data_IF_531106634885
#
_entry.id   IF_531106634885
#
_cell.length_a   1.000
_cell.length_b   1.000
_cell.length_c   1.000
_cell.angle_alpha   90.00
_cell.angle_beta   90.00
_cell.angle_gamma   90.00
#
_symmetry.space_group_name_H-M   'P 1'
#
loop_
_entity.id
_entity.type
_entity.pdbx_description
1 polymer ?
#
# COMPACT_ATOMS: atom_id res chain seq x y z
N UNK A 1 11.88 41.65 53.42
CA UNK A 1 11.13 40.59 52.71
C UNK A 1 11.30 39.80 51.87
N UNK A 2 10.59 38.77 52.16
CA UNK A 2 11.18 38.10 51.71
C UNK A 2 10.44 37.67 50.23
N UNK A 3 11.18 36.87 49.02
CA UNK A 3 10.56 35.96 48.00
C UNK A 3 9.55 35.42 47.84
N UNK A 4 9.19 34.89 49.01
CA UNK A 4 8.09 33.89 48.97
C UNK A 4 6.87 34.58 48.84
N UNK A 5 6.83 35.51 49.49
CA UNK A 5 5.40 36.63 49.52
C UNK A 5 4.74 36.74 47.77
N UNK A 6 5.95 37.06 46.65
CA UNK A 6 5.22 37.62 45.98
C UNK A 6 5.30 36.47 44.69
N UNK A 7 5.89 35.39 45.09
CA UNK A 7 5.83 34.29 43.99
C UNK A 7 4.58 33.30 44.37
N UNK A 8 3.99 33.75 43.41
CA UNK A 8 2.82 32.26 43.09
C UNK A 8 3.03 31.14 43.21
N UNK A 9 2.14 30.55 44.61
CA UNK A 9 2.55 29.02 44.97
C UNK A 9 2.82 28.00 43.65
N UNK A 10 1.67 28.45 42.52
CA UNK A 10 1.88 27.34 41.61
C UNK A 10 3.35 27.37 40.58
N UNK A 11 4.51 28.44 41.18
CA UNK A 11 5.92 28.61 40.57
C UNK A 11 6.36 27.74 41.90
N UNK A 12 6.00 27.97 42.75
CA UNK A 12 6.91 26.77 43.92
C UNK A 12 6.73 25.37 43.62
N UNK A 13 5.67 25.07 43.25
CA UNK A 13 5.12 23.68 43.08
C UNK A 13 5.15 23.00 41.84
N UNK A 14 5.53 23.58 40.77
CA UNK A 14 5.97 23.74 39.74
C UNK A 14 7.01 23.12 39.67
N UNK A 15 7.35 21.55 39.42
CA UNK A 15 8.11 19.98 39.54
C UNK A 15 9.36 20.44 38.26
N UNK A 16 9.21 21.14 37.52
CA UNK A 16 10.59 21.35 36.32
C UNK A 16 11.13 22.27 37.06
N UNK A 17 10.73 23.58 38.14
CA UNK A 17 11.62 24.40 38.51
C UNK A 17 13.12 23.45 39.86
N UNK A 18 12.54 22.25 40.10
CA UNK A 18 13.42 21.58 40.52
C UNK A 18 14.50 20.43 40.09
N UNK A 19 14.32 20.42 38.58
CA UNK A 19 14.66 19.49 37.98
C UNK A 19 14.24 18.50 38.25
N UNK A 20 13.38 18.40 38.69
CA UNK A 20 12.22 16.83 38.68
C UNK A 20 11.68 16.61 37.52
N UNK A 21 12.02 15.28 37.07
CA UNK A 21 11.43 15.29 35.25
C UNK A 21 10.17 13.95 35.95
N UNK A 22 9.12 13.66 34.72
CA UNK A 22 8.04 13.38 35.11
C UNK A 22 9.13 11.47 35.00
N UNK A 23 8.47 10.64 35.17
CA UNK A 23 8.70 8.96 35.03
C UNK A 23 9.01 8.77 33.70
N UNK A 24 7.63 9.54 33.05
CA UNK A 24 7.65 9.21 31.10
C UNK A 24 9.04 10.05 30.14
N UNK A 25 9.29 11.28 31.11
CA UNK A 25 10.40 12.29 30.53
C UNK A 25 11.89 11.34 30.77
N UNK A 26 11.73 10.68 31.70
CA UNK A 26 13.23 9.80 32.07
C UNK A 26 13.01 8.23 30.77
N UNK A 27 12.02 8.03 31.28
CA UNK A 27 12.13 6.94 30.00
C UNK A 27 12.16 6.97 28.79
N UNK A 28 11.39 8.00 28.52
CA UNK A 28 11.66 8.72 27.23
C UNK A 28 13.14 9.09 26.94
N UNK A 29 13.90 9.48 27.62
CA UNK A 29 15.39 9.68 27.49
C UNK A 29 16.11 8.90 27.82
N UNK A 30 16.23 7.51 28.67
CA UNK A 30 16.61 6.10 28.40
C UNK A 30 16.44 5.72 26.79
N UNK A 31 15.16 5.57 26.59
CA UNK A 31 15.06 4.97 25.52
C UNK A 31 15.55 5.68 24.07
N UNK A 32 14.88 6.66 23.61
CA UNK A 32 16.15 7.64 22.92
C UNK A 32 17.61 7.33 22.75
N UNK A 33 18.32 7.79 24.44
CA UNK A 33 19.34 7.85 24.39
C UNK A 33 20.35 6.37 23.92
N UNK A 34 19.42 5.31 24.41
CA UNK A 34 19.72 3.79 24.14
C UNK A 34 19.88 3.31 22.17
N UNK A 35 18.45 3.46 21.91
CA UNK A 35 18.76 4.26 20.37
C UNK A 35 19.37 4.62 20.06
N UNK A 36 19.45 5.71 20.19
CA UNK A 36 20.48 6.66 19.12
C UNK A 36 22.24 6.03 19.33
N UNK A 37 22.26 5.34 20.55
CA UNK A 37 23.72 4.62 20.49
C UNK A 37 23.95 4.01 19.85
N UNK A 38 22.72 2.68 19.81
CA UNK A 38 22.44 1.15 19.26
C UNK A 38 22.58 1.43 17.65
N UNK A 39 22.04 2.50 17.09
CA UNK A 39 21.99 3.04 15.78
C UNK A 39 23.15 3.38 15.04
N UNK A 40 23.69 4.44 15.89
CA UNK A 40 25.01 4.52 15.55
C UNK A 40 26.41 3.42 15.96
N UNK A 41 26.18 2.21 16.60
CA UNK A 41 27.17 1.42 16.91
C UNK A 41 28.12 0.86 15.51
N UNK A 42 28.62 0.75 15.54
CA UNK A 42 29.69 0.00 14.99
C UNK A 42 29.20 -1.57 13.76
N UNK A 43 28.72 -2.37 15.20
CA UNK A 43 28.53 -3.50 14.85
C UNK A 43 26.97 -3.61 14.53
N UNK A 44 26.25 -2.68 14.12
CA UNK A 44 24.60 -1.87 14.07
C UNK A 44 24.81 -3.38 12.70
N UNK A 45 25.27 -3.89 11.87
CA UNK A 45 24.79 -4.12 10.73
C UNK A 45 24.55 -6.19 11.40
N UNK A 46 25.02 -6.48 12.47
CA UNK A 46 25.23 -7.66 12.81
C UNK A 46 24.39 -7.70 14.55
N UNK A 47 23.66 -6.54 14.83
CA UNK A 47 22.50 -6.73 16.03
C UNK A 47 21.26 -7.01 15.29
N UNK A 48 21.01 -8.20 16.54
CA UNK A 48 19.34 -8.34 16.28
C UNK A 48 18.23 -6.96 16.23
N UNK A 49 18.51 -5.91 17.05
CA UNK A 49 17.77 -4.68 16.50
C UNK A 49 17.91 -4.27 15.29
N UNK A 50 18.66 -4.70 14.24
CA UNK A 50 18.39 -4.46 12.68
C UNK A 50 17.24 -5.35 12.37
N UNK A 51 17.12 -6.59 12.71
CA UNK A 51 15.87 -7.68 12.33
C UNK A 51 15.02 -6.90 12.87
N UNK A 52 14.70 -6.48 14.33
CA UNK A 52 13.86 -6.47 14.58
C UNK A 52 12.77 -4.87 13.76
N UNK A 53 13.58 -4.08 13.67
CA UNK A 53 12.91 -3.12 12.80
C UNK A 53 12.51 -3.24 11.18
N UNK A 54 13.48 -3.60 10.92
CA UNK A 54 12.81 -4.73 9.18
C UNK A 54 11.97 -4.87 9.51
N UNK A 55 11.61 -5.98 10.65
CA UNK A 55 10.50 -6.50 10.88
C UNK A 55 8.71 -5.61 11.30
N UNK A 56 9.56 -4.21 12.03
CA UNK A 56 8.24 -3.24 12.24
C UNK A 56 8.01 -3.05 10.89
N UNK A 57 9.37 -2.36 9.95
CA UNK A 57 9.16 -1.52 8.92
C UNK A 57 8.06 -2.41 8.01
N UNK A 58 8.36 -4.05 7.77
CA UNK A 58 7.22 -4.97 7.27
C UNK A 58 5.88 -4.88 7.52
N UNK A 59 5.77 -4.92 9.09
CA UNK A 59 4.56 -4.56 9.80
C UNK A 59 3.79 -3.34 9.68
N UNK A 60 4.73 -2.54 9.25
CA UNK A 60 3.73 -1.36 9.55
C UNK A 60 3.55 -1.26 7.85
N UNK A 61 4.36 -1.62 6.91
CA UNK A 61 3.56 -1.76 5.27
C UNK A 61 3.86 -0.48 5.04
N UNK A 62 4.42 0.47 4.91
CA UNK A 62 4.88 1.43 4.67
C UNK A 62 5.92 1.90 3.52
N UNK A 63 5.25 2.96 2.78
CA UNK A 63 6.80 3.80 1.91
C UNK A 63 7.53 4.62 2.56
N UNK A 64 7.12 5.03 3.43
CA UNK A 64 7.96 5.62 4.55
C UNK A 64 8.68 4.82 5.49
N UNK A 65 9.86 5.48 5.93
CA UNK A 65 11.16 4.91 6.82
C UNK A 65 9.79 4.63 8.34
N UNK A 66 9.82 4.05 9.16
CA UNK A 66 9.05 4.02 10.44
C UNK A 66 9.97 4.74 11.56
N UNK A 67 11.05 5.19 11.13
CA UNK A 67 11.56 6.29 11.86
C UNK A 67 11.85 7.83 11.74
N UNK A 68 10.87 7.93 10.44
CA UNK A 68 10.79 9.62 9.98
C UNK A 68 8.68 9.50 10.27
N UNK A 69 8.51 8.51 9.92
CA UNK A 69 6.49 8.76 9.22
C UNK A 69 6.12 7.63 10.13
N UNK A 70 4.75 8.12 11.25
CA UNK A 70 4.44 8.04 12.41
C UNK A 70 3.91 6.69 12.02
N UNK A 71 4.04 5.33 12.03
CA UNK A 71 3.72 4.38 11.71
C UNK A 71 2.46 3.51 12.64
N UNK A 72 1.70 2.60 11.98
CA UNK A 72 0.53 2.27 12.81
C UNK A 72 1.00 0.39 12.37
N UNK A 73 1.25 -0.05 13.80
CA UNK A 73 1.65 -1.69 13.79
C UNK A 73 0.34 -2.64 14.06
N UNK A 74 0.32 -3.36 13.61
CA UNK A 74 -0.39 -4.89 13.92
C UNK A 74 -0.48 -5.47 14.97
N UNK A 75 -1.73 -6.24 15.06
CA UNK A 75 -1.96 -6.56 16.80
C UNK A 75 -0.68 -7.63 17.39
N UNK A 76 0.07 -8.21 16.45
CA UNK A 76 1.69 -9.31 16.80
C UNK A 76 2.84 -7.89 17.00
N UNK A 77 2.78 -7.25 16.56
CA UNK A 77 4.00 -6.12 16.48
C UNK A 77 4.13 -5.15 17.53
N UNK A 78 2.36 -4.90 17.18
CA UNK A 78 2.07 -3.47 18.21
C UNK A 78 2.42 -3.23 19.73
N UNK A 79 2.63 -4.20 20.50
CA UNK A 79 2.67 -4.37 21.72
C UNK A 79 4.23 -4.44 22.39
N UNK A 80 5.14 -4.89 21.23
CA UNK A 80 6.73 -4.82 21.14
C UNK A 80 7.02 -3.82 22.12
N UNK A 81 8.32 -3.84 23.04
CA UNK A 81 8.69 -2.57 23.54
C UNK A 81 9.45 -1.34 22.53
N UNK A 82 9.93 -2.28 21.23
CA UNK A 82 10.34 -1.36 20.39
C UNK A 82 9.17 -0.65 19.65
N UNK A 83 8.05 -1.07 19.27
CA UNK A 83 7.26 -0.26 18.35
C UNK A 83 6.88 0.24 19.46
N UNK A 84 6.53 0.31 20.48
CA UNK A 84 5.96 1.41 22.24
C UNK A 84 7.14 2.27 21.76
N UNK A 85 8.64 1.99 21.92
CA UNK A 85 9.84 3.00 21.89
C UNK A 85 9.55 4.07 20.38
N UNK A 86 9.08 3.51 19.52
CA UNK A 86 9.06 4.04 18.20
C UNK A 86 7.83 4.79 18.02
N UNK A 87 6.82 4.57 18.57
CA UNK A 87 5.70 5.17 18.59
C UNK A 87 5.96 6.60 19.94
N UNK A 88 6.63 6.73 20.99
CA UNK A 88 6.94 7.31 21.94
C UNK A 88 7.71 8.26 21.53
N UNK A 89 8.79 8.34 20.47
CA UNK A 89 9.41 9.09 19.77
C UNK A 89 8.32 9.86 19.04
N UNK A 90 7.39 9.80 17.96
CA UNK A 90 7.02 10.18 16.99
C UNK A 90 5.51 11.17 18.07
N UNK A 91 5.26 10.14 19.05
CA UNK A 91 4.20 11.29 19.99
C UNK A 91 5.13 12.48 20.30
N UNK A 92 6.00 12.72 20.60
CA UNK A 92 7.12 13.61 20.71
C UNK A 92 7.71 14.13 19.59
N UNK A 93 6.85 14.11 18.26
CA UNK A 93 7.53 14.89 17.37
C UNK A 93 8.93 14.81 17.43
N UNK A 94 9.76 13.35 17.66
CA UNK A 94 11.57 12.95 17.17
C UNK A 94 11.17 12.00 15.98
N UNK A 95 11.98 12.72 15.24
CA UNK A 95 12.58 11.79 14.12
C UNK A 95 14.05 11.51 13.83
N UNK A 96 14.46 10.45 13.37
CA UNK A 96 15.70 9.84 13.24
C UNK A 96 16.10 9.69 11.53
N UNK A 97 16.94 10.31 11.71
CA UNK A 97 17.56 10.79 10.44
C UNK A 97 18.92 10.10 10.34
N UNK A 98 19.17 9.22 9.50
CA UNK A 98 20.69 8.45 9.49
C UNK A 98 21.09 8.81 8.06
N UNK A 99 21.97 9.75 7.90
CA UNK A 99 22.48 10.33 6.60
C UNK A 99 23.24 9.18 5.18
N UNK A 100 24.01 8.00 6.39
CA UNK A 100 25.10 7.16 5.72
C UNK A 100 23.70 5.80 5.63
N UNK A 101 22.91 5.88 6.11
CA UNK A 101 22.22 4.20 6.01
C UNK A 101 21.01 4.45 5.38
N UNK A 102 19.84 3.87 4.45
CA UNK A 102 19.39 4.11 3.99
C UNK A 102 18.31 2.63 4.89
N UNK A 103 18.11 2.48 6.10
CA UNK A 103 17.71 1.45 6.68
C UNK A 103 16.71 1.85 7.76
N UNK A 104 15.56 1.21 8.21
CA UNK A 104 15.04 0.22 7.17
C UNK A 104 14.74 0.31 6.45
N UNK A 105 14.40 -0.66 5.58
CA UNK A 105 14.24 -0.63 3.88
C UNK A 105 12.22 -0.04 3.84
N UNK A 106 12.25 0.40 3.26
CA UNK A 106 10.63 1.20 3.22
C UNK A 106 9.87 0.05 1.90
N UNK A 107 8.61 -0.18 1.64
CA UNK A 107 8.21 -0.02 0.85
C UNK A 107 8.69 0.56 -0.57
N UNK A 108 9.05 0.05 -1.83
CA UNK A 108 9.59 0.38 -2.64
C UNK A 108 8.13 0.96 -3.80
N UNK A 109 6.92 0.70 -3.39
CA UNK A 109 5.91 1.44 -3.90
C UNK A 109 5.27 2.46 -3.65
N UNK A 110 5.07 3.42 -5.23
CA UNK A 110 4.50 4.81 -5.12
C UNK A 110 3.06 5.03 -4.24
N UNK A 111 2.58 5.84 -3.19
CA UNK A 111 1.61 5.43 -2.95
C UNK A 111 1.62 7.25 -1.25
N UNK A 112 0.18 7.20 -1.15
CA UNK A 112 0.13 7.72 0.18
C UNK A 112 -0.60 7.04 1.47
N UNK A 113 0.42 6.80 2.12
CA UNK A 113 0.35 5.59 3.14
C UNK A 113 -1.15 5.66 3.74
N UNK A 114 -1.50 4.60 4.40
CA UNK A 114 -2.53 4.57 5.01
C UNK A 114 -2.55 5.00 6.99
N UNK A 115 -1.30 5.15 6.71
CA UNK A 115 -0.96 5.23 8.50
C UNK A 115 -1.59 6.56 8.87
N UNK A 116 -1.41 8.06 8.12
CA UNK A 116 -1.60 8.95 8.38
C UNK A 116 -3.16 8.70 8.83
N UNK A 117 -3.93 8.14 8.45
CA UNK A 117 -5.30 8.39 8.75
C UNK A 117 -5.52 7.32 10.48
N UNK A 118 -5.13 5.85 9.89
CA UNK A 118 -4.91 4.84 11.22
C UNK A 118 -4.65 5.36 12.04
N UNK A 119 -3.53 6.32 12.26
CA UNK A 119 -3.29 6.71 14.16
C UNK A 119 -4.18 7.29 14.20
N UNK A 120 -5.39 8.36 13.70
CA UNK A 120 -6.33 8.96 14.74
C UNK A 120 -7.61 7.96 14.94
N UNK A 121 -7.43 7.14 14.11
CA UNK A 121 -8.54 5.92 14.37
C UNK A 121 -8.76 5.24 15.77
N UNK A 122 -9.81 5.19 16.34
CA UNK A 122 -9.84 4.08 17.34
C UNK A 122 -10.00 2.50 16.54
N UNK A 123 -9.10 1.68 17.66
CA UNK A 123 -8.79 0.33 17.20
C UNK A 123 -8.18 0.13 15.81
N UNK A 124 -7.41 1.34 15.34
CA UNK A 124 -6.35 1.61 14.40
C UNK A 124 -5.43 -0.14 13.91
N UNK A 125 -5.01 -0.88 14.91
CA UNK A 125 -3.93 -1.54 15.29
C UNK A 125 -5.08 -2.85 14.39
N UNK A 126 -6.28 -3.34 14.94
CA UNK A 126 -7.10 -3.92 14.45
C UNK A 126 -7.48 -4.05 12.52
N UNK A 127 -7.70 -2.73 12.47
CA UNK A 127 -8.08 -2.06 11.04
C UNK A 127 -6.84 -2.58 10.32
N UNK A 128 -5.35 -2.16 10.79
CA UNK A 128 -3.93 -2.34 10.28
C UNK A 128 -3.88 -4.05 9.78
N UNK A 129 -3.77 -4.57 11.00
CA UNK A 129 -3.76 -6.23 11.05
C UNK A 129 -4.24 -6.86 9.29
N UNK A 130 -6.28 -6.06 9.40
CA UNK A 130 -7.11 -6.45 8.17
C UNK A 130 -6.66 -5.90 7.22
N UNK A 131 -5.94 -4.81 6.96
CA UNK A 131 -5.57 -4.01 5.97
C UNK A 131 -4.43 -4.63 5.37
N UNK A 132 -3.35 -5.06 5.84
CA UNK A 132 -2.68 -6.16 5.76
C UNK A 132 -2.65 -7.59 5.52
N UNK A 133 -3.54 -7.84 5.72
CA UNK A 133 -4.30 -9.21 5.09
C UNK A 133 -4.84 -9.33 3.60
N UNK A 134 -4.93 -7.82 3.21
CA UNK A 134 -5.83 -7.82 1.69
C UNK A 134 -4.75 -7.25 1.01
N UNK A 135 -3.52 -6.38 1.82
CA UNK A 135 -2.71 -5.97 0.66
C UNK A 135 -3.20 -4.69 0.34
N UNK A 136 -3.85 -3.53 1.35
CA UNK A 136 -4.12 -2.40 1.74
C UNK A 136 -3.46 -1.60 2.06
N UNK A 137 -2.50 -0.92 1.65
CA UNK A 137 -1.43 0.09 2.73
C UNK A 137 -1.40 1.41 2.44
N UNK A 138 -2.32 1.74 0.73
CA UNK A 138 -1.86 3.13 0.38
C UNK A 138 -3.76 3.68 -0.01
N UNK A 139 -4.13 5.26 0.52
CA UNK A 139 -4.65 5.47 0.06
C UNK A 139 -5.77 5.49 -1.22
N UNK A 140 -4.78 5.62 -2.58
CA UNK A 140 -4.99 5.14 -4.03
C UNK A 140 -5.47 4.42 -4.19
N UNK A 141 -5.16 3.02 -3.53
CA UNK A 141 -6.09 1.87 -3.55
C UNK A 141 -7.44 1.85 -3.55
N UNK A 142 -7.85 2.89 -3.05
CA UNK A 142 -9.33 2.98 -2.59
C UNK A 142 -10.65 3.92 -3.53
N UNK A 143 -9.42 4.89 -4.18
CA UNK A 143 -9.90 5.81 -4.99
C UNK A 143 -10.04 5.35 -6.66
N UNK A 144 -10.10 5.93 -7.42
CA UNK A 144 -10.81 5.70 -8.48
C UNK A 144 -9.70 6.23 -9.47
N UNK A 145 -8.91 6.70 -10.87
CA UNK A 145 -7.82 7.38 -11.37
C UNK A 145 -7.76 8.94 -11.52
N UNK A 146 -9.11 9.24 -11.21
CA UNK A 146 -8.87 11.01 -10.93
C UNK A 146 -9.54 11.52 -9.78
N UNK A 147 -9.33 10.38 -8.63
CA UNK A 147 -9.79 10.96 -7.27
C UNK A 147 -11.03 11.45 -6.74
N UNK A 148 -11.89 11.42 -8.07
CA UNK A 148 -13.18 11.83 -7.96
C UNK A 148 -14.31 11.24 -7.16
N UNK A 149 -13.84 9.60 -7.07
CA UNK A 149 -14.54 8.68 -6.18
C UNK A 149 -14.12 7.58 -5.98
N UNK A 150 -14.60 7.19 -4.91
CA UNK A 150 -14.28 5.68 -4.04
C UNK A 150 -14.97 4.16 -4.50
N UNK A 151 -13.52 3.65 -4.98
CA UNK A 151 -14.04 2.04 -5.47
C UNK A 151 -14.89 1.37 -4.32
N UNK A 152 -15.87 0.87 -4.70
CA UNK A 152 -16.36 -0.11 -4.01
C UNK A 152 -15.93 -1.21 -4.23
N UNK A 153 -16.31 -2.14 -2.55
CA UNK A 153 -15.48 -3.37 -2.77
C UNK A 153 -15.04 -4.39 -3.60
N UNK A 154 -16.25 -4.25 -4.79
CA UNK A 154 -16.29 -5.61 -5.67
C UNK A 154 -14.97 -4.82 -6.28
N UNK A 155 -14.84 -3.38 -6.80
CA UNK A 155 -14.07 -2.72 -7.82
C UNK A 155 -12.07 -2.95 -7.17
N UNK A 156 -12.34 -3.12 -5.43
CA UNK A 156 -10.95 -2.45 -5.03
C UNK A 156 -10.55 -4.28 -5.52
N UNK A 157 -10.75 -5.17 -5.20
CA UNK A 157 -10.40 -6.76 -5.89
C UNK A 157 -9.74 -6.14 -6.89
N UNK A 158 -9.28 -5.22 -8.19
CA UNK A 158 -8.76 -4.88 -9.34
C UNK A 158 -7.32 -4.04 -8.81
N UNK A 159 -7.68 -3.42 -7.76
CA UNK A 159 -6.00 -2.64 -6.88
C UNK A 159 -5.45 -3.88 -6.46
N UNK A 160 -6.12 -4.54 -5.41
CA UNK A 160 -5.31 -5.67 -4.78
C UNK A 160 -4.72 -7.01 -5.34
N UNK A 161 -5.35 -7.27 -6.94
CA UNK A 161 -5.34 -7.84 -7.76
C UNK A 161 -5.71 -9.66 -7.15
N UNK A 162 -6.88 -9.47 -6.55
CA UNK A 162 -7.44 -11.11 -5.83
C UNK A 162 -9.02 -10.42 -5.30
N UNK A 163 -9.89 -11.83 -5.32
CA UNK A 163 -11.20 -11.99 -5.28
C UNK A 163 -11.54 -12.58 -3.89
N UNK A 164 -11.83 -11.74 -2.76
CA UNK A 164 -12.02 -12.19 -1.48
C UNK A 164 -13.14 -13.33 -2.01
N UNK A 165 -13.73 -14.08 -1.58
CA UNK A 165 -14.95 -15.27 -0.86
C UNK A 165 -16.00 -14.48 -0.05
N UNK A 166 -15.72 -13.50 0.29
CA UNK A 166 -16.83 -12.73 1.93
C UNK A 166 -17.26 -11.67 0.96
N UNK A 167 -17.96 -11.64 1.60
CA UNK A 167 -18.50 -10.06 1.26
C UNK A 167 -18.41 -8.87 1.70
N UNK A 168 -18.61 -7.84 1.46
CA UNK A 168 -17.74 -6.46 1.77
C UNK A 168 -17.72 -6.62 3.65
N UNK A 169 -16.25 -6.43 3.95
CA UNK A 169 -16.31 -6.62 5.59
C UNK A 169 -16.99 -4.97 6.10
N UNK A 170 -17.43 -4.61 7.46
CA UNK A 170 -18.05 -3.63 7.51
C UNK A 170 -17.22 -2.44 8.24
N UNK A 171 -15.75 -3.10 8.38
CA UNK A 171 -14.62 -2.18 8.51
C UNK A 171 -14.22 -1.37 7.09
N UNK A 172 -14.45 -1.61 6.16
CA UNK A 172 -14.13 -0.89 4.95
C UNK A 172 -14.87 0.49 4.42
N UNK A 173 -16.07 0.08 4.74
CA UNK A 173 -17.29 1.60 4.56
C UNK A 173 -16.79 2.32 5.73
N UNK A 174 -16.87 2.16 6.85
CA UNK A 174 -16.39 2.53 7.67
C UNK A 174 -15.21 3.33 7.73
N UNK A 175 -14.02 2.77 7.40
CA UNK A 175 -12.78 3.10 6.49
C UNK A 175 -12.75 4.17 5.60
N UNK A 176 -13.17 3.85 4.23
CA UNK A 176 -13.63 5.22 3.39
C UNK A 176 -14.32 6.39 4.00
N UNK A 177 -15.38 6.09 4.68
CA UNK A 177 -15.76 7.31 5.67
C UNK A 177 -14.91 8.31 6.13
N UNK A 178 -13.97 7.48 6.93
CA UNK A 178 -12.75 8.18 7.41
C UNK A 178 -11.99 8.90 6.53
N UNK A 179 -11.51 8.15 5.66
CA UNK A 179 -10.51 8.97 4.63
C UNK A 179 -11.45 10.31 3.61
N UNK A 180 -12.79 10.13 3.64
CA UNK A 180 -13.43 11.01 3.05
C UNK A 180 -13.73 12.43 4.25
N UNK A 181 -13.47 12.01 5.12
CA UNK A 181 -13.47 13.32 6.40
C UNK A 181 -12.04 14.08 6.43
N UNK A 182 -10.76 12.97 6.21
CA UNK A 182 -9.54 13.83 6.43
C UNK A 182 -9.69 14.40 4.91
N UNK A 183 -9.55 15.58 5.11
CA UNK A 183 -9.34 16.33 3.81
C UNK A 183 -7.62 17.26 3.58
N UNK A 184 -6.82 16.86 4.76
CA UNK A 184 -5.76 16.87 4.66
C UNK A 184 -4.89 15.96 3.63
N UNK A 185 -5.39 14.51 3.35
CA UNK A 185 -4.88 13.81 2.76
C UNK A 185 -4.69 14.22 1.07
N UNK A 186 -5.90 14.61 0.40
CA UNK A 186 -6.32 14.95 -0.76
C UNK A 186 -4.60 15.97 -1.04
N UNK A 187 -3.90 16.35 -0.52
CA UNK A 187 -2.87 17.24 -0.57
C UNK A 187 -1.34 16.29 -1.61
N UNK A 188 -1.83 15.42 -1.15
CA UNK A 188 -0.64 14.06 -0.96
C UNK A 188 -0.90 13.41 -1.73
N UNK A 189 -2.02 12.77 -2.17
CA UNK A 189 -2.44 11.77 -3.29
C UNK A 189 -1.64 12.31 -4.85
N UNK A 190 -0.39 11.17 -5.06
CA UNK A 190 -0.25 10.95 -6.42
C UNK A 190 -0.76 11.54 -7.31
N UNK A 191 -0.38 12.37 -8.46
CA UNK A 191 -0.97 12.57 -9.53
C UNK A 191 -0.95 11.43 -10.48
N UNK A 192 -2.18 10.85 -10.89
CA UNK A 192 -2.57 9.73 -11.32
C UNK A 192 -2.25 8.34 -10.69
N UNK A 193 -3.44 7.30 -10.50
CA UNK A 193 -3.34 6.31 -9.35
C UNK A 193 -2.67 5.38 -10.01
N UNK A 194 -1.31 4.62 -9.43
CA UNK A 194 -0.65 3.68 -9.76
C UNK A 194 -1.13 2.63 -9.84
N UNK A 195 -2.70 2.35 -9.05
CA UNK A 195 -2.88 1.24 -8.64
C UNK A 195 -4.16 1.00 -9.73
N UNK A 196 -4.79 1.90 -10.42
CA UNK A 196 -5.78 1.57 -11.56
C UNK A 196 -5.35 0.52 -12.67
N UNK A 197 -4.25 0.40 -13.05
CA UNK A 197 -3.50 0.06 -14.33
C UNK A 197 -2.70 -1.06 -13.45
N UNK A 198 -3.04 -2.76 -13.31
CA UNK A 198 -2.03 -3.39 -12.45
C UNK A 198 -1.22 -4.02 -13.19
N UNK A 199 0.42 -4.27 -13.02
CA UNK A 199 1.09 -4.92 -13.70
C UNK A 199 1.02 -6.13 -14.11
N UNK A 200 0.78 -6.58 -15.49
CA UNK A 200 0.35 -7.76 -16.05
C UNK A 200 1.31 -9.03 -14.92
N UNK A 201 0.90 -10.01 -14.45
CA UNK A 201 1.24 -11.18 -13.78
C UNK A 201 0.23 -12.48 -14.01
N UNK A 202 1.20 -13.38 -14.96
CA UNK A 202 0.10 -14.51 -14.91
C UNK A 202 0.22 -15.79 -14.20
N UNK A 203 1.05 -15.66 -12.81
CA UNK A 203 0.30 -16.41 -11.92
C UNK A 203 -0.99 -15.45 -11.17
N UNK A 204 -1.30 -14.58 -10.87
CA UNK A 204 -1.87 -14.09 -10.08
C UNK A 204 -3.22 -14.00 -10.89
N UNK A 205 -3.56 -13.36 -12.09
CA UNK A 205 -4.64 -13.50 -12.55
C UNK A 205 -4.95 -13.72 -14.24
N UNK A 206 -5.25 -14.96 -14.74
CA UNK A 206 -5.42 -15.18 -16.24
C UNK A 206 -6.03 -14.60 -17.11
N UNK A 207 -6.97 -13.34 -16.47
CA UNK A 207 -7.38 -12.06 -17.45
C UNK A 207 -7.02 -10.98 -17.48
N UNK A 208 -6.66 -10.81 -18.63
CA UNK A 208 -5.85 -8.98 -19.21
C UNK A 208 -6.65 -8.27 -19.93
N UNK A 209 -6.56 -6.76 -19.80
CA UNK A 209 -7.18 -6.10 -20.94
C UNK A 209 -6.10 -5.30 -21.61
N UNK A 210 -6.50 -5.04 -23.01
CA UNK A 210 -4.93 -4.40 -23.94
C UNK A 210 -5.61 -3.38 -24.47
N UNK A 211 -4.67 -2.10 -24.25
CA UNK A 211 -4.75 -1.30 -23.55
C UNK A 211 -4.97 -0.73 -25.28
N UNK A 212 -4.47 -0.99 -26.15
CA UNK A 212 -4.54 -0.35 -27.48
C UNK A 212 -5.87 -0.54 -27.86
N UNK A 213 -6.22 -1.45 -28.26
CA UNK A 213 -7.46 -2.16 -28.82
C UNK A 213 -8.96 -2.17 -27.92
N UNK A 214 -8.37 -1.82 -26.63
CA UNK A 214 -9.82 -1.85 -25.65
C UNK A 214 -10.52 -3.27 -25.56
N UNK A 215 -9.93 -4.24 -25.53
CA UNK A 215 -10.50 -5.89 -25.78
C UNK A 215 -10.01 -6.41 -24.90
N UNK A 216 -11.11 -7.64 -24.25
CA UNK A 216 -10.66 -8.33 -22.83
C UNK A 216 -10.14 -9.95 -23.56
N UNK A 217 -9.46 -10.39 -22.38
CA UNK A 217 -8.23 -11.84 -22.93
C UNK A 217 -8.67 -12.52 -21.73
N UNK A 218 -8.39 -13.42 -22.14
CA UNK A 218 -7.61 -14.50 -21.16
C UNK A 218 -7.05 -15.10 -21.65
N UNK A 219 -5.59 -14.96 -20.92
CA UNK A 219 -4.33 -15.25 -21.29
C UNK A 219 -4.07 -17.11 -21.42
N UNK A 220 -3.14 -17.19 -22.28
CA UNK A 220 -3.38 -18.63 -22.91
C UNK A 220 -2.07 -19.25 -22.81
N UNK A 221 -1.14 -17.76 -23.72
CA UNK A 221 0.23 -18.68 -23.56
C UNK A 221 1.35 -17.19 -23.68
N UNK A 222 2.53 -17.23 -23.14
CA UNK A 222 3.63 -16.06 -23.19
C UNK A 222 4.39 -16.58 -23.98
N UNK A 223 5.15 -16.08 -24.63
CA UNK A 223 6.40 -16.45 -25.47
C UNK A 223 6.61 -15.08 -26.22
N UNK A 224 8.52 -14.81 -26.14
CA UNK A 224 9.28 -14.00 -26.44
C UNK A 224 8.57 -12.77 -26.80
N UNK A 225 8.36 -12.12 -25.31
CA UNK A 225 7.70 -10.95 -24.93
C UNK A 225 5.98 -10.40 -25.38
N UNK A 226 5.30 -11.61 -26.06
CA UNK A 226 4.08 -11.72 -26.28
C UNK A 226 3.51 -12.56 -25.57
N UNK A 227 1.76 -12.01 -25.35
CA UNK A 227 1.01 -12.98 -25.26
C UNK A 227 0.18 -13.11 -26.18
N UNK A 228 -0.42 -14.54 -26.19
CA UNK A 228 -1.47 -15.41 -26.95
C UNK A 228 -3.04 -15.47 -25.57
N UNK A 229 -4.08 -14.45 -25.95
CA UNK A 229 -4.65 -14.58 -25.34
C UNK A 229 -6.06 -14.83 -26.27
N UNK A 230 -6.99 -15.55 -25.50
CA UNK A 230 -8.99 -15.43 -26.10
C UNK A 230 -9.34 -14.28 -25.97
N UNK A 231 -10.14 -13.92 -27.11
CA UNK A 231 -10.61 -12.18 -27.12
C UNK A 231 -12.11 -12.55 -26.52
N UNK A 232 -12.54 -11.42 -25.34
CA UNK A 232 -13.99 -11.63 -25.24
C UNK A 232 -14.06 -10.24 -25.35
N UNK A 233 -15.86 -9.82 -25.48
CA UNK A 233 -16.25 -8.79 -25.68
C UNK A 233 -17.51 -8.29 -24.51
N UNK A 234 -17.56 -7.49 -24.28
CA UNK A 234 -18.78 -7.23 -23.48
C UNK A 234 -19.92 -7.38 -24.05
N UNK A 235 -20.93 -7.74 -22.88
CA UNK A 235 -21.93 -8.14 -22.99
C UNK A 235 -23.10 -6.95 -23.19
N UNK A 236 -23.88 -7.23 -24.47
CA UNK A 236 -24.86 -5.60 -24.54
C UNK A 236 -25.87 -5.73 -23.60
N UNK A 237 -26.13 -7.23 -23.04
CA UNK A 237 -27.74 -6.88 -21.34
C UNK A 237 -27.33 -7.01 -20.55
N UNK A 238 -25.97 -7.06 -19.95
CA UNK A 238 -25.44 -7.67 -19.00
C UNK A 238 -24.14 -6.75 -18.83
N UNK A 239 -24.19 -5.06 -18.08
CA UNK A 239 -23.36 -4.57 -17.84
C UNK A 239 -21.90 -5.23 -17.00
N UNK A 240 -21.26 -4.30 -17.85
CA UNK A 240 -19.30 -5.37 -17.05
C UNK A 240 -19.82 -6.50 -16.68
N UNK A 241 -20.32 -7.43 -17.82
CA UNK A 241 -20.15 -8.76 -17.77
C UNK A 241 -19.51 -9.10 -19.30
N UNK A 242 -18.89 -9.88 -19.32
CA UNK A 242 -17.69 -10.44 -20.76
C UNK A 242 -18.04 -11.85 -21.47
N UNK A 243 -18.60 -12.21 -22.81
CA UNK A 243 -19.06 -13.00 -23.41
C UNK A 243 -17.72 -13.28 -24.03
N UNK A 244 -17.93 -14.62 -24.54
CA UNK A 244 -17.05 -14.98 -25.93
C UNK A 244 -17.09 -14.30 -27.03
N UNK A 245 -16.12 -13.74 -27.43
CA UNK A 245 -16.04 -13.51 -28.83
C UNK A 245 -16.69 -13.88 -30.16
N UNK A 246 -17.55 -13.70 -30.88
CA UNK A 246 -18.22 -14.49 -32.14
C UNK A 246 -17.99 -13.63 -33.33
N UNK A 247 -16.79 -14.26 -34.23
CA UNK A 247 -16.64 -13.64 -35.61
C UNK A 247 -15.79 -11.88 -35.33
N UNK A 248 -15.04 -11.77 -34.82
CA UNK A 248 -13.90 -10.63 -34.90
C UNK A 248 -13.38 -10.78 -36.04
N UNK A 249 -12.81 -9.35 -37.04
CA UNK A 249 -11.99 -9.60 -37.74
C UNK A 249 -10.61 -9.98 -37.94
N UNK A 250 -10.41 -10.10 -36.83
CA UNK A 250 -8.48 -10.27 -36.41
C UNK A 250 -8.70 -12.29 -36.29
N UNK A 251 -10.04 -12.81 -36.62
CA UNK A 251 -10.02 -14.40 -36.34
C UNK A 251 -9.68 -15.07 -37.97
N UNK A 252 -9.26 -15.75 -38.07
CA UNK A 252 -8.91 -16.76 -39.05
C UNK A 252 -10.39 -17.37 -39.70
N UNK A 253 -10.48 -16.83 -40.92
CA UNK A 253 -11.76 -17.69 -40.95
C UNK A 253 -11.83 -18.97 -40.88
N UNK A 254 -13.21 -19.88 -40.07
CA UNK A 254 -13.44 -20.89 -39.88
C UNK A 254 -12.85 -21.64 -38.42
N UNK A 255 -12.00 -20.62 -37.42
CA UNK A 255 -11.65 -20.80 -36.06
C UNK A 255 -13.08 -20.32 -35.23
N UNK A 256 -13.28 -21.06 -34.23
CA UNK A 256 -14.74 -20.80 -33.25
C UNK A 256 -14.20 -20.13 -32.11
N UNK A 257 -13.17 -19.77 -32.27
CA UNK A 257 -12.85 -19.29 -31.06
C UNK A 257 -11.00 -18.27 -31.43
N UNK A 258 -11.95 -16.69 -31.22
CA UNK A 258 -10.66 -15.59 -31.52
C UNK A 258 -9.41 -15.78 -29.92
N UNK A 259 -8.16 -15.41 -31.32
CA UNK A 259 -6.98 -15.77 -30.08
C UNK A 259 -6.83 -14.08 -30.80
N UNK A 260 -5.65 -13.20 -29.83
CA UNK A 260 -5.17 -11.79 -30.18
C UNK A 260 -3.71 -12.49 -29.68
N UNK A 261 -3.00 -11.68 -30.48
CA UNK A 261 -1.44 -11.85 -29.69
C UNK A 261 -1.08 -10.15 -29.82
N UNK A 262 -0.45 -9.85 -28.31
CA UNK A 262 0.06 -8.30 -27.84
C UNK A 262 1.26 -8.36 -27.51
N UNK A 263 2.00 -7.28 -27.47
CA UNK A 263 3.18 -7.30 -26.74
C UNK A 263 2.72 -7.42 -24.83
N UNK A 264 3.52 -8.04 -24.14
CA UNK A 264 3.24 -7.22 -22.44
C UNK A 264 3.22 -6.61 -21.83
N UNK A 265 4.32 -5.42 -22.65
CA UNK A 265 4.17 -3.62 -22.36
C UNK A 265 2.76 -3.20 -22.74
N UNK A 266 1.72 -4.50 -23.55
CA UNK A 266 0.19 -3.03 -23.72
C UNK A 266 -0.76 -3.98 -23.16
N UNK A 267 -0.68 -4.88 -21.98
CA UNK A 267 -1.52 -5.54 -21.30
C UNK A 267 -1.88 -4.79 -19.81
N UNK A 268 -2.80 -5.26 -19.17
CA UNK A 268 -2.48 -5.09 -17.57
C UNK A 268 -3.81 -6.43 -17.15
N UNK A 269 -3.50 -6.59 -15.87
CA UNK A 269 -3.81 -7.37 -15.25
C UNK A 269 -5.46 -7.70 -15.18
N UNK A 270 -6.82 -8.33 -15.28
CA UNK A 270 -8.08 -7.60 -15.01
C UNK A 270 -8.21 -9.09 -14.23
N UNK A 271 -9.47 -8.30 -13.04
CA UNK A 271 -10.23 -9.16 -12.44
C UNK A 271 -11.43 -9.45 -12.56
N UNK A 272 -11.65 -10.85 -13.01
CA UNK A 272 -13.25 -11.35 -13.68
C UNK A 272 -13.28 -12.53 -12.25
N UNK A 273 -14.83 -12.39 -12.24
CA UNK A 273 -14.78 -13.69 -11.52
C UNK A 273 -15.33 -14.72 -12.47
N UNK A 274 -16.05 -16.22 -11.65
CA UNK A 274 -16.57 -17.34 -12.37
C UNK A 274 -17.70 -17.09 -13.40
N UNK A 275 -18.51 -16.02 -12.78
CA UNK A 275 -19.52 -15.49 -13.59
C UNK A 275 -19.46 -14.64 -14.83
N UNK A 276 -18.35 -14.19 -15.03
CA UNK A 276 -17.60 -13.57 -16.09
C UNK A 276 -17.86 -12.06 -15.86
N UNK A 277 -17.52 -11.82 -14.98
CA UNK A 277 -18.11 -10.04 -14.39
C UNK A 277 -16.44 -9.40 -14.00
N UNK A 278 -16.32 -8.46 -14.36
CA UNK A 278 -15.28 -7.27 -14.27
C UNK A 278 -15.32 -6.92 -12.98
N UNK A 279 -13.95 -7.02 -12.60
CA UNK A 279 -14.45 -6.42 -11.08
C UNK A 279 -13.38 -5.07 -11.22
N UNK A 280 -13.56 -4.18 -11.75
CA UNK A 280 -13.58 -2.69 -12.00
C UNK A 280 -14.41 -1.59 -12.99
N UNK A 281 -13.75 -0.62 -13.16
CA UNK A 281 -14.95 0.35 -13.89
C UNK A 281 -14.00 0.37 -14.84
N UNK A 282 -14.93 -0.03 -15.72
CA UNK A 282 -14.21 0.31 -17.36
C UNK A 282 -13.91 1.75 -18.17
N UNK A 283 -15.08 2.63 -17.28
CA UNK A 283 -14.78 3.71 -17.89
C UNK A 283 -13.18 4.49 -17.02
N UNK A 284 -13.17 4.28 -15.91
CA UNK A 284 -12.10 4.80 -14.91
C UNK A 284 -10.91 3.92 -15.89
N UNK A 285 -10.87 2.53 -16.31
CA UNK A 285 -9.40 1.89 -16.85
C UNK A 285 -9.15 2.62 -17.72
N UNK A 286 -10.06 3.07 -18.62
CA UNK A 286 -9.86 3.81 -19.78
C UNK A 286 -9.66 5.36 -19.83
N UNK A 287 -9.91 6.23 -18.78
CA UNK A 287 -8.94 7.33 -18.55
C UNK A 287 -8.24 7.18 -17.75
N UNK A 288 -7.42 6.12 -17.59
CA UNK A 288 -6.15 5.84 -17.32
C UNK A 288 -5.50 5.70 -18.36
N UNK A 289 -5.94 5.08 -19.03
CA UNK A 289 -4.86 4.72 -20.29
C UNK A 289 -5.13 6.10 -21.03
N UNK A 290 -5.99 7.08 -21.39
CA UNK A 290 -6.08 8.40 -22.34
C UNK A 290 -5.13 9.05 -21.84
N UNK A 291 -4.44 9.03 -20.05
CA UNK A 291 -3.56 10.04 -19.69
C UNK A 291 -2.12 9.40 -19.43
N UNK A 292 -1.90 7.89 -20.09
CA UNK A 292 -0.81 7.64 -20.66
C UNK A 292 -0.46 8.31 -21.88
N UNK A 293 0.28 9.03 -21.99
CA UNK A 293 1.26 9.76 -23.19
C UNK A 293 1.81 8.30 -24.09
N UNK A 294 1.65 7.98 -25.21
CA UNK A 294 2.17 7.34 -25.72
C UNK A 294 3.38 7.21 -25.65
N UNK A 295 4.30 8.13 -26.14
CA UNK A 295 6.17 8.27 -25.66
C UNK A 295 6.64 7.71 -24.06
N UNK A 296 5.28 7.52 -23.36
CA UNK A 296 5.83 7.35 -21.86
C UNK A 296 6.16 5.90 -21.54
N UNK A 297 6.38 5.12 -22.84
CA UNK A 297 6.59 3.42 -22.91
C UNK A 297 8.17 3.52 -21.96
N UNK A 298 8.56 4.32 -21.24
CA UNK A 298 9.62 3.90 -20.22
C UNK A 298 8.78 2.78 -19.28
N UNK A 299 9.61 1.20 -19.03
CA UNK A 299 9.17 0.29 -18.60
C UNK A 299 8.80 0.50 -17.05
N UNK A 300 7.31 0.65 -16.72
CA UNK A 300 7.05 0.49 -15.48
C UNK A 300 7.95 -0.43 -14.83
N UNK A 301 8.45 0.66 -13.82
CA UNK A 301 9.64 -0.28 -13.18
C UNK A 301 9.04 -1.28 -12.57
N UNK A 302 9.95 -2.43 -13.06
CA UNK A 302 9.95 -3.57 -12.16
C UNK A 302 10.90 -3.55 -11.51
N UNK A 303 10.39 -3.50 -9.72
CA UNK A 303 11.06 -3.89 -8.84
C UNK A 303 10.17 -5.40 -8.30
N UNK A 304 10.12 -6.33 -9.07
CA UNK A 304 10.15 -7.73 -8.28
C UNK A 304 10.99 -7.93 -7.48
N UNK A 305 11.22 -7.68 -6.03
CA UNK A 305 11.64 -8.08 -4.94
C UNK A 305 10.93 -9.06 -4.45
N UNK A 306 11.38 -10.19 -4.64
CA UNK A 306 11.55 -11.75 -4.24
C UNK A 306 11.54 -11.05 -2.52
N UNK A 307 10.75 -11.21 -1.80
CA UNK A 307 11.01 -11.43 -0.38
C UNK A 307 11.61 -12.74 -0.29
N UNK A 308 13.24 -12.48 0.29
CA UNK A 308 13.52 -13.92 0.69
C UNK A 308 12.86 -14.42 1.73
N UNK A 309 12.18 -15.69 1.35
CA UNK A 309 12.36 -16.73 2.07
C UNK A 309 13.65 -17.45 2.54
N UNK A 310 14.00 -17.48 3.70
CA UNK A 310 14.96 -18.34 4.31
C UNK A 310 16.01 -19.09 3.77
N UNK A 311 17.10 -17.83 3.76
CA UNK A 311 18.45 -18.56 4.01
C UNK A 311 19.07 -19.17 5.54
N UNK A 312 18.23 -20.38 6.25
CA UNK A 312 18.89 -21.37 7.43
C UNK A 312 20.16 -21.39 6.54
N UNK A 313 21.61 -21.23 7.52
CA UNK A 313 23.05 -21.30 6.77
C UNK A 313 23.03 -22.79 7.72
N UNK A 314 22.70 -24.04 6.61
CA UNK A 314 23.18 -24.89 6.67
C UNK A 314 25.46 -24.88 6.73
N UNK A 315 25.62 -25.60 7.85
CA UNK A 315 26.98 -26.02 7.89
C UNK A 315 28.05 -25.92 7.08
#
# INVERSE_FOLDING_TARGET
MGLVATVPNTTMHYYKIYGLKAAADIQLQQHTSDLLRTINYPLFYTSPLKICYQQLQNDATANLSILTSDPTFATGESNTTTAKTIKLLHEHSITLHNNNIQWPFPLPQAGTTINLILNNLSRSVRLKHNLNKYGLYFVEQFTNNSYTAFLTWRQVHHTIQKIPRKRAPGWFTKLTDEIVAATSIHNHLIMLNPFTLPVFNSTKSPWIYHIPKNTFGKHSKTSNGKIIYRHWTLSPVTPGKIIKCKGCPETQKGKSTCYITAPVSMITNLQVDRQKHIHTNISDLQSALRNLNPSDTSPIIFTGHLFHKDVSPNE
#
